data_IF_804096527803
#
_entry.id   IF_804096527803
#
_cell.length_a   1.000
_cell.length_b   1.000
_cell.length_c   1.000
_cell.angle_alpha   90.00
_cell.angle_beta   90.00
_cell.angle_gamma   90.00
#
_symmetry.space_group_name_H-M   'P 1'
#
loop_
_entity.id
_entity.type
_entity.pdbx_description
1 polymer ?
#
# COMPACT_ATOMS: atom_id res chain seq x y z
N UNK A 1 -8.45 7.84 -15.50
CA UNK A 1 -8.00 5.99 -15.03
C UNK A 1 -9.15 5.28 -14.10
N UNK A 2 -9.44 4.64 -14.70
CA UNK A 2 -10.49 3.47 -13.74
C UNK A 2 -10.20 3.10 -12.54
N UNK A 3 -11.20 2.76 -11.53
CA UNK A 3 -11.08 1.99 -10.41
C UNK A 3 -10.20 0.34 -10.66
N UNK A 4 -10.33 0.21 -11.44
CA UNK A 4 -9.46 -0.99 -11.80
C UNK A 4 -7.94 -0.69 -12.28
N UNK A 5 -7.76 0.14 -13.25
CA UNK A 5 -6.01 0.68 -12.54
C UNK A 5 -5.74 1.04 -11.38
N UNK A 6 -6.35 1.70 -10.64
CA UNK A 6 -6.02 2.85 -9.77
C UNK A 6 -5.73 1.01 -8.39
N UNK A 7 -6.48 0.25 -8.52
CA UNK A 7 -6.43 -1.04 -7.63
C UNK A 7 -5.00 -1.36 -8.29
N UNK A 8 -4.96 -1.93 -10.01
CA UNK A 8 -3.49 -2.37 -9.81
C UNK A 8 -1.94 -1.68 -9.43
N UNK A 9 -2.65 -0.56 -9.84
CA UNK A 9 -1.34 0.79 -9.08
C UNK A 9 -1.18 0.24 -7.23
N UNK A 10 -2.41 0.40 -6.76
CA UNK A 10 -2.39 0.27 -4.96
C UNK A 10 -1.81 -1.41 -4.69
N UNK A 11 -2.56 -2.31 -5.20
CA UNK A 11 -1.96 -3.89 -5.09
C UNK A 11 -0.16 -3.89 -5.53
N UNK A 12 0.40 -3.13 -6.69
CA UNK A 12 1.33 -3.39 -7.14
C UNK A 12 2.24 -2.76 -5.99
N UNK A 13 1.94 -1.45 -5.81
CA UNK A 13 3.06 -0.82 -4.50
C UNK A 13 3.15 -1.56 -3.33
N UNK A 14 1.73 -1.89 -3.19
CA UNK A 14 1.31 -2.82 -1.80
C UNK A 14 2.64 -3.87 -1.79
N UNK A 15 2.26 -4.85 -2.72
CA UNK A 15 2.86 -6.56 -2.34
C UNK A 15 4.53 -6.02 -2.66
N UNK A 16 5.14 -4.60 -3.80
CA UNK A 16 6.42 -4.60 -3.93
C UNK A 16 7.46 -3.91 -2.78
N UNK A 17 6.04 -3.41 -1.46
CA UNK A 17 7.34 -3.46 -0.29
C UNK A 17 6.61 -4.38 0.57
N UNK A 18 6.27 -5.48 0.25
CA UNK A 18 6.29 -6.49 0.95
C UNK A 18 4.79 -6.80 2.15
N UNK A 19 4.16 -6.01 1.33
CA UNK A 19 2.48 -6.98 2.11
C UNK A 19 2.13 -7.84 1.46
N UNK A 20 1.63 -8.61 2.19
CA UNK A 20 0.83 -10.20 1.86
C UNK A 20 -0.20 -9.70 0.55
N UNK A 21 -0.04 -10.37 -0.36
CA UNK A 21 -1.07 -10.21 -1.40
C UNK A 21 -2.23 -10.35 -0.88
N UNK A 22 -3.24 -10.91 -0.49
CA UNK A 22 -4.20 -10.93 -0.11
C UNK A 22 -4.53 -9.61 0.57
N UNK A 23 -4.16 -9.56 1.62
CA UNK A 23 -4.41 -8.10 2.61
C UNK A 23 -4.01 -7.37 1.23
N UNK A 24 -2.88 -7.08 0.60
CA UNK A 24 -2.50 -6.19 -0.57
C UNK A 24 -4.16 -5.67 -1.97
N UNK A 25 -4.40 -7.20 -1.92
CA UNK A 25 -5.72 -6.87 -2.82
C UNK A 25 -6.97 -6.48 -2.34
N UNK A 26 -7.06 -6.88 -0.86
CA UNK A 26 -8.11 -6.41 -0.02
C UNK A 26 -8.07 -4.28 -0.03
N UNK A 27 -7.29 -4.05 0.53
CA UNK A 27 -6.72 -2.35 0.69
C UNK A 27 -6.62 -1.91 -0.75
N UNK A 28 -6.26 -2.67 -1.68
CA UNK A 28 -6.12 -1.98 -2.62
C UNK A 28 -7.76 -1.30 -3.62
N UNK A 29 -8.79 -2.83 -3.19
CA UNK A 29 -10.05 -2.52 -3.70
C UNK A 29 -10.51 -0.97 -2.76
N UNK A 30 -10.50 -1.36 -1.79
CA UNK A 30 -10.97 0.00 -0.94
C UNK A 30 -10.38 1.43 -1.12
N UNK A 31 -9.32 1.08 -1.74
CA UNK A 31 -8.35 2.57 -1.48
C UNK A 31 -8.63 2.77 -2.64
N UNK A 32 -9.09 1.89 -4.17
CA UNK A 32 -9.26 2.20 -5.31
C UNK A 32 -10.99 2.80 -5.33
N UNK A 33 -12.13 2.53 -4.63
CA UNK A 33 -12.88 2.97 -4.57
C UNK A 33 -13.35 4.35 -3.93
N UNK A 34 -12.56 4.57 -4.03
CA UNK A 34 -12.35 6.43 -3.43
C UNK A 34 -13.48 6.52 -2.03
N UNK A 35 -13.74 5.54 -1.36
CA UNK A 35 -15.13 5.47 -0.25
C UNK A 35 -14.17 6.61 0.92
N UNK A 36 -15.20 7.40 1.61
CA UNK A 36 -14.86 8.39 2.47
C UNK A 36 -14.44 6.93 3.90
N UNK A 37 -13.72 7.34 4.36
CA UNK A 37 -13.30 6.35 5.87
C UNK A 37 -14.07 6.14 6.57
N UNK A 38 -15.48 7.45 6.62
CA UNK A 38 -16.49 6.84 7.14
C UNK A 38 -17.15 5.92 6.79
N UNK A 39 -17.48 5.33 5.57
CA UNK A 39 -18.50 4.56 5.42
C UNK A 39 -18.03 2.89 4.81
N UNK A 40 -16.52 3.05 5.88
CA UNK A 40 -15.83 1.79 6.24
C UNK A 40 -16.58 1.27 7.49
N UNK A 41 -16.28 0.01 7.04
CA UNK A 41 -16.44 -0.73 8.24
C UNK A 41 -14.84 -0.82 9.11
N UNK A 42 -15.10 -0.87 10.35
CA UNK A 42 -14.13 -1.49 11.14
C UNK A 42 -12.83 -2.08 10.67
N UNK A 43 -13.21 -3.50 10.07
CA UNK A 43 -12.24 -4.13 10.00
C UNK A 43 -11.76 -4.01 8.58
N UNK A 44 -12.75 -3.53 7.52
CA UNK A 44 -12.01 -2.39 6.58
C UNK A 44 -10.95 -2.10 6.70
N UNK A 45 -11.09 -0.51 7.64
CA UNK A 45 -10.18 0.26 8.28
C UNK A 45 -8.70 -0.05 8.92
N UNK A 46 -9.56 -1.71 9.81
CA UNK A 46 -8.21 -2.18 10.25
C UNK A 46 -7.26 -2.88 9.52
N UNK A 47 -7.86 -2.93 8.23
CA UNK A 47 -7.15 -4.27 6.86
C UNK A 47 -6.43 -2.73 6.47
N UNK A 48 -6.85 -1.90 6.17
CA UNK A 48 -6.05 -0.67 5.05
C UNK A 48 -5.02 -0.21 5.90
N UNK A 49 -5.31 0.60 7.43
CA UNK A 49 -4.31 0.41 8.29
C UNK A 49 -3.02 0.24 7.94
N UNK A 50 -3.20 -1.39 8.61
CA UNK A 50 -2.06 -2.08 8.27
C UNK A 50 -1.67 -2.16 7.85
N UNK A 51 -2.05 -1.87 6.26
CA UNK A 51 -1.25 -2.46 5.10
C UNK A 51 -0.73 -1.36 4.63
N UNK A 52 -1.38 0.05 5.08
CA UNK A 52 -0.41 1.36 4.78
C UNK A 52 0.92 1.17 5.60
N UNK A 53 0.49 1.16 6.81
CA UNK A 53 1.92 1.42 8.10
C UNK A 53 2.73 0.46 7.52
N UNK A 54 2.81 -0.82 7.16
CA UNK A 54 3.66 -1.70 6.78
C UNK A 54 4.29 -1.21 5.06
N UNK A 55 3.13 -1.01 4.38
CA UNK A 55 3.65 -0.14 3.53
C UNK A 55 5.01 0.87 3.96
N UNK A 56 4.50 1.96 4.43
CA UNK A 56 5.44 3.06 4.63
C UNK A 56 7.09 2.94 5.40
N UNK A 57 6.85 1.51 5.85
CA UNK A 57 7.94 1.29 7.03
C UNK A 57 9.18 0.82 6.17
N UNK A 58 8.56 -0.24 5.24
CA UNK A 58 9.40 -0.63 4.17
C UNK A 58 9.79 0.08 2.90
N UNK A 59 9.02 0.79 2.28
CA UNK A 59 9.25 2.25 1.72
C UNK A 59 10.26 2.68 1.88
N UNK A 60 9.84 3.04 3.10
CA UNK A 60 10.95 4.37 3.67
C UNK A 60 12.47 3.78 3.88
N UNK A 61 12.41 2.25 4.36
CA UNK A 61 14.01 1.04 4.44
C UNK A 61 14.26 1.59 3.01
N UNK A 62 13.71 0.86 2.47
CA UNK A 62 14.21 0.81 0.52
C UNK A 62 14.88 2.17 0.13
N UNK A 63 14.31 3.29 0.60
CA UNK A 63 14.48 4.69 0.16
C UNK A 63 15.62 5.03 0.68
N UNK A 64 16.28 4.82 2.51
CA UNK A 64 17.28 4.66 3.35
C UNK A 64 18.65 4.01 2.52
N UNK A 65 17.79 2.87 1.87
CA UNK A 65 19.01 1.89 1.42
C UNK A 65 19.75 2.27 0.09
N UNK A 66 18.66 2.58 -0.67
CA UNK A 66 19.26 3.58 -2.12
C UNK A 66 19.94 4.59 -1.92
N UNK A 67 19.67 5.37 -0.85
CA UNK A 67 20.67 6.91 -0.41
C UNK A 67 21.98 6.43 -0.34
N UNK A 68 22.26 4.79 0.68
CA UNK A 68 23.58 5.22 1.06
C UNK A 68 23.57 4.08 -0.08
N UNK A 69 23.34 3.08 -0.71
CA UNK A 69 23.90 2.91 -2.50
C UNK A 69 24.77 3.82 -3.11
N UNK A 70 23.74 5.13 -3.26
CA UNK A 70 23.84 6.23 -4.21
C UNK A 70 25.02 6.57 -3.74
N UNK A 71 25.27 6.74 -2.69
CA UNK A 71 26.72 7.36 -1.68
C UNK A 71 28.09 6.85 -1.80
N UNK A 72 27.95 5.43 -2.38
CA UNK A 72 28.95 4.51 -2.26
C UNK A 72 29.76 3.97 -3.22
N UNK A 73 28.97 5.15 -4.42
CA UNK A 73 29.44 5.37 -5.83
C UNK A 73 30.02 6.49 -6.55
#
# INVERSE_FOLDING_TARGET
MSDEEIEKIFCTELVKYGVKYEKAVISAKILASGQADELLSSEEIKIVKEACEQWFVQKNRYKKLKALENNLV
#
